data_IF_321704639196
#
_entry.id   IF_321704639196
#
_cell.length_a   1.000
_cell.length_b   1.000
_cell.length_c   1.000
_cell.angle_alpha   90.00
_cell.angle_beta   90.00
_cell.angle_gamma   90.00
#
_symmetry.space_group_name_H-M   'P 1'
#
loop_
_entity.id
_entity.type
_entity.pdbx_description
1 polymer ?
#
# COMPACT_ATOMS: atom_id res chain seq x y z
N UNK A 1 -18.53 -3.81 16.21
CA UNK A 1 -17.48 -2.95 16.15
C UNK A 1 -16.03 -3.53 15.88
N UNK A 2 -15.16 -3.55 14.63
CA UNK A 2 -13.98 -4.23 14.56
C UNK A 2 -13.24 -3.19 15.37
N UNK A 3 -12.02 -3.60 16.02
CA UNK A 3 -10.64 -2.50 16.19
C UNK A 3 -9.25 -3.10 15.41
N UNK A 4 -8.70 -3.07 14.78
CA UNK A 4 -7.54 -3.15 13.96
C UNK A 4 -6.86 -2.27 14.25
N UNK A 5 -5.17 -2.78 14.64
CA UNK A 5 -4.13 -2.09 15.42
C UNK A 5 -2.59 -2.98 14.37
N UNK A 6 -1.92 -1.85 13.64
CA UNK A 6 -0.94 -1.96 12.91
C UNK A 6 0.26 -3.29 13.88
N UNK A 7 0.44 -2.53 15.01
CA UNK A 7 1.31 -3.45 15.93
C UNK A 7 0.58 -5.04 16.74
N UNK A 8 -0.99 -4.99 16.30
CA UNK A 8 -1.36 -6.15 16.45
C UNK A 8 -1.84 -6.98 15.17
N UNK A 9 -1.96 -6.67 14.18
CA UNK A 9 -2.26 -7.29 13.19
C UNK A 9 -0.87 -8.55 12.89
N UNK A 10 -0.94 -9.91 12.23
CA UNK A 10 -0.70 -10.85 11.85
C UNK A 10 -0.27 -10.58 10.57
N UNK A 11 1.14 -10.23 10.14
CA UNK A 11 1.27 -10.24 8.30
C UNK A 11 1.37 -11.59 8.17
N UNK A 12 1.21 -12.02 7.25
CA UNK A 12 1.75 -12.85 5.75
C UNK A 12 2.21 -11.97 5.09
N UNK A 13 3.40 -13.06 4.46
CA UNK A 13 4.16 -12.56 2.91
C UNK A 13 3.17 -13.11 1.75
N UNK A 14 3.27 -11.26 0.81
CA UNK A 14 2.29 -12.39 -0.20
C UNK A 14 3.22 -12.74 -1.26
N UNK A 15 3.24 -13.51 -1.53
CA UNK A 15 4.28 -13.79 -3.20
C UNK A 15 3.60 -13.87 -4.02
N UNK A 16 4.42 -13.06 -5.34
CA UNK A 16 4.21 -13.22 -6.93
C UNK A 16 5.46 -14.33 -7.56
N UNK A 17 4.96 -14.00 -8.86
CA UNK A 17 5.78 -14.67 -9.90
C UNK A 17 6.90 -14.00 -10.21
N UNK A 18 7.13 -12.35 -10.25
CA UNK A 18 7.84 -11.61 -9.83
C UNK A 18 8.31 -11.43 -8.40
N UNK A 19 9.71 -11.58 -8.16
CA UNK A 19 9.90 -11.43 -6.89
C UNK A 19 10.24 -10.14 -6.43
N UNK A 20 10.21 -8.95 -6.87
CA UNK A 20 10.02 -7.75 -6.67
C UNK A 20 8.59 -7.00 -6.27
N UNK A 21 7.78 -7.52 -6.84
CA UNK A 21 6.35 -7.30 -6.33
C UNK A 21 5.24 -8.53 -5.11
N UNK A 22 6.60 -8.04 -3.97
CA UNK A 22 6.33 -8.91 -2.95
C UNK A 22 6.37 -7.92 -1.98
N UNK A 23 5.05 -8.27 -0.90
CA UNK A 23 4.79 -7.17 -0.03
C UNK A 23 4.19 -8.43 1.56
N UNK A 24 4.15 -7.52 2.70
CA UNK A 24 3.81 -8.18 3.66
C UNK A 24 2.23 -8.18 3.91
N UNK A 25 0.84 -8.52 4.14
CA UNK A 25 0.04 -7.91 4.37
C UNK A 25 -0.53 -8.62 5.60
N UNK A 26 -1.72 -7.70 6.02
CA UNK A 26 -2.84 -7.84 7.32
C UNK A 26 -3.48 -9.30 6.61
N UNK A 27 -4.33 -9.79 7.42
CA UNK A 27 -5.43 -10.53 7.25
C UNK A 27 -6.80 -9.46 6.09
N UNK A 28 -7.75 -9.68 5.65
CA UNK A 28 -8.63 -9.31 4.92
C UNK A 28 -9.26 -8.38 5.97
N UNK A 29 -8.99 -7.58 6.59
CA UNK A 29 -9.34 -6.88 7.51
C UNK A 29 -11.20 -6.19 7.13
N UNK A 30 -11.54 -5.48 5.55
CA UNK A 30 -12.74 -5.65 5.42
C UNK A 30 -13.96 -6.95 5.42
N UNK A 31 -13.02 -8.39 5.28
CA UNK A 31 -13.83 -9.14 5.36
C UNK A 31 -13.83 -9.70 6.73
N UNK A 32 -13.46 -9.54 7.34
CA UNK A 32 -13.43 -9.57 9.18
C UNK A 32 -14.30 -8.39 9.55
N UNK A 33 -14.95 -7.61 9.39
CA UNK A 33 -15.24 -6.56 9.43
C UNK A 33 -17.04 -6.87 9.10
N UNK A 34 -16.88 -7.59 7.91
CA UNK A 34 -18.68 -7.31 7.18
C UNK A 34 -18.24 -5.97 6.39
N UNK A 35 -17.79 -5.10 6.13
CA UNK A 35 -17.51 -3.97 5.25
C UNK A 35 -17.95 -4.12 3.87
N UNK A 36 -18.54 -3.51 3.13
CA UNK A 36 -19.20 -3.68 1.73
C UNK A 36 -18.47 -2.55 0.92
N UNK A 37 -17.71 -1.73 1.03
CA UNK A 37 -17.59 -0.85 0.03
C UNK A 37 -16.05 0.38 0.68
N UNK A 38 -15.62 -0.02 1.90
CA UNK A 38 -14.75 0.04 1.93
C UNK A 38 -13.59 -0.94 2.49
N UNK A 39 -12.23 -1.19 1.52
CA UNK A 39 -11.33 -2.18 1.84
C UNK A 39 -10.25 -1.29 2.56
N UNK A 40 -9.92 -1.43 4.06
CA UNK A 40 -8.43 -1.85 4.31
C UNK A 40 -7.43 -2.86 4.75
N UNK A 41 -6.66 -2.93 3.76
CA UNK A 41 -5.18 -3.39 4.50
C UNK A 41 -4.39 -2.73 5.08
N UNK A 42 -3.35 -3.14 6.02
CA UNK A 42 -2.01 -2.83 6.28
C UNK A 42 -1.08 -3.63 5.64
N UNK A 43 -0.05 -3.27 5.14
CA UNK A 43 1.22 -3.76 4.56
C UNK A 43 2.28 -3.27 5.10
N UNK A 44 3.26 -4.01 4.35
CA UNK A 44 4.96 -3.54 5.27
C UNK A 44 5.40 -3.67 3.80
N UNK A 45 6.37 -2.99 3.21
CA UNK A 45 6.85 -3.24 1.99
C UNK A 45 8.56 -3.13 2.39
N UNK A 46 9.12 -4.12 1.91
CA UNK A 46 10.35 -5.20 2.51
C UNK A 46 11.70 -4.16 1.53
N UNK A 47 12.46 -3.66 1.95
CA UNK A 47 13.94 -2.76 1.00
C UNK A 47 13.84 -3.34 -0.08
N UNK A 48 13.83 -2.60 -1.07
CA UNK A 48 13.78 -3.19 -2.85
C UNK A 48 12.42 -3.84 -3.52
N UNK A 49 11.67 -3.62 -2.54
CA UNK A 49 10.49 -4.05 -2.79
C UNK A 49 9.23 -3.12 -3.48
N UNK A 50 8.44 -3.62 -4.80
CA UNK A 50 6.88 -2.52 -4.80
C UNK A 50 6.24 -2.92 -4.19
N UNK A 51 5.19 -2.54 -4.29
CA UNK A 51 3.53 -2.71 -3.93
C UNK A 51 2.70 -3.50 -4.67
N UNK A 52 2.82 -2.93 -6.10
CA UNK A 52 2.60 -3.16 -7.56
C UNK A 52 2.89 -2.85 -8.51
N UNK A 53 2.64 -3.48 -9.81
CA UNK A 53 3.29 -2.61 -11.08
C UNK A 53 2.78 -1.08 -11.24
N UNK A 54 3.35 -0.27 -12.14
CA UNK A 54 2.50 1.12 -12.15
C UNK A 54 1.41 1.00 -12.61
N UNK A 55 0.19 1.03 -12.08
CA UNK A 55 -1.11 0.91 -12.45
C UNK A 55 -2.14 2.31 -12.27
N UNK A 56 -3.32 1.92 -12.64
CA UNK A 56 -4.68 2.87 -12.06
C UNK A 56 -5.67 1.92 -12.11
N UNK A 57 -7.08 2.46 -11.28
CA UNK A 57 -7.99 1.47 -10.61
C UNK A 57 -8.80 2.67 -11.73
N UNK A 58 -10.45 1.73 -12.37
CA UNK A 58 -11.35 1.97 -13.13
C UNK A 58 -12.30 2.42 -12.33
N UNK A 59 -12.54 1.53 -11.17
CA UNK A 59 -13.87 1.43 -10.21
C UNK A 59 -13.75 1.68 -8.52
N UNK A 60 -12.61 2.06 -8.52
CA UNK A 60 -12.57 2.55 -7.03
C UNK A 60 -11.12 3.90 -6.98
N UNK A 61 -11.65 4.42 -6.25
CA UNK A 61 -10.33 5.30 -5.58
C UNK A 61 -9.52 4.70 -4.73
N UNK A 62 -8.07 4.76 -4.54
CA UNK A 62 -7.36 4.03 -3.31
C UNK A 62 -6.95 5.06 -2.58
N UNK A 63 -6.34 5.18 -1.63
CA UNK A 63 -5.56 5.97 -0.67
C UNK A 63 -4.44 4.81 0.25
N UNK A 64 -3.50 5.65 -0.14
CA UNK A 64 -2.41 5.42 1.07
C UNK A 64 -2.44 6.09 2.53
N UNK A 65 -2.04 5.74 3.46
CA UNK A 65 -1.55 6.33 4.85
C UNK A 65 -0.17 5.77 5.01
N UNK A 66 0.77 6.32 5.17
CA UNK A 66 2.20 6.04 5.65
C UNK A 66 2.42 5.56 6.67
N UNK A 67 2.28 4.74 7.72
CA UNK A 67 2.24 4.48 8.81
C UNK A 67 3.67 4.44 9.68
N UNK A 68 4.96 4.14 8.99
CA UNK A 68 6.38 3.62 8.89
C UNK A 68 7.08 3.79 8.05
N UNK A 69 8.39 4.88 8.04
CA UNK A 69 9.53 4.39 6.67
C UNK A 69 9.24 5.30 6.10
N UNK A 70 9.77 5.50 4.61
CA UNK A 70 9.53 6.03 3.33
C UNK A 70 9.83 5.14 2.54
N UNK A 71 9.09 5.91 1.58
CA UNK A 71 9.01 5.26 0.24
C UNK A 71 8.82 5.97 -1.13
N UNK A 72 9.54 5.70 -2.13
CA UNK A 72 9.05 6.67 -3.91
C UNK A 72 7.92 6.04 -3.94
N UNK A 73 7.07 7.29 -4.13
CA UNK A 73 6.24 7.19 -5.00
C UNK A 73 6.33 8.10 -6.44
N UNK A 74 5.56 6.87 -7.58
CA UNK A 74 5.65 7.32 -8.75
C UNK A 74 4.20 8.09 -9.08
N UNK A 75 4.16 8.46 -10.05
CA UNK A 75 2.57 9.40 -9.81
C UNK A 75 2.95 10.01 -11.56
N UNK A 76 1.79 10.23 -12.49
CA UNK A 76 2.35 11.24 -13.65
C UNK A 76 2.62 12.11 -14.05
N UNK A 77 2.72 13.04 -12.78
CA UNK A 77 3.49 14.08 -12.12
C UNK A 77 5.41 14.05 -12.30
N UNK A 78 5.53 12.67 -11.69
CA UNK A 78 6.79 12.08 -11.78
C UNK A 78 7.25 11.61 -10.38
N UNK A 79 8.44 11.57 -9.65
CA UNK A 79 8.84 10.87 -8.43
C UNK A 79 8.88 11.73 -7.30
N UNK A 80 8.25 11.44 -6.21
CA UNK A 80 8.38 11.83 -5.17
C UNK A 80 8.71 11.29 -3.86
N UNK A 81 9.30 10.81 -2.54
CA UNK A 81 9.46 10.44 -1.66
C UNK A 81 8.57 10.85 -0.49
N UNK A 82 7.52 10.07 0.01
CA UNK A 82 6.54 9.82 1.06
C UNK A 82 6.96 9.54 2.28
N UNK A 83 6.63 10.07 3.66
CA UNK A 83 7.28 9.62 5.22
C UNK A 83 5.86 9.52 5.69
N UNK A 84 6.19 8.83 7.04
CA UNK A 84 5.26 8.36 7.80
C UNK A 84 4.71 10.22 8.67
N UNK A 85 3.49 9.85 7.85
CA UNK A 85 2.66 10.69 8.40
C UNK A 85 1.68 11.19 7.20
N UNK A 86 2.38 10.78 5.86
CA UNK A 86 1.62 10.99 4.63
C UNK A 86 0.40 10.67 4.14
N UNK A 87 -0.57 10.99 3.77
CA UNK A 87 -1.56 10.66 3.10
C UNK A 87 -1.92 10.92 1.76
N UNK A 88 -2.09 10.06 0.93
CA UNK A 88 -1.92 10.18 -0.83
C UNK A 88 -3.15 9.49 -1.61
N UNK A 89 -3.83 10.19 -1.60
CA UNK A 89 -5.41 9.98 -2.40
C UNK A 89 -5.03 9.82 -3.92
N UNK A 90 -5.39 8.59 -4.81
CA UNK A 90 -5.26 8.41 -6.19
C UNK A 90 -6.77 8.67 -6.82
N UNK A 91 -7.20 9.43 -7.44
CA UNK A 91 -8.40 8.96 -8.16
C UNK A 91 -8.65 7.89 -8.90
N UNK A 92 -9.71 7.86 -9.85
CA UNK A 92 -9.91 6.54 -10.91
C UNK A 92 -9.76 7.37 -12.16
N UNK A 93 -8.61 6.50 -13.03
CA UNK A 93 -8.52 6.46 -14.14
C UNK A 93 -6.93 7.01 -14.44
N UNK A 94 -6.89 7.62 -15.70
CA UNK A 94 -5.02 7.75 -15.42
C UNK A 94 -4.35 8.74 -14.65
N UNK A 95 -4.98 9.72 -14.58
CA UNK A 95 -5.12 10.56 -13.79
C UNK A 95 -4.37 9.79 -12.10
N UNK A 96 -4.90 9.17 -11.95
CA UNK A 96 -4.48 8.31 -10.56
C UNK A 96 -3.39 7.16 -10.75
N UNK A 97 -2.77 7.32 -12.04
CA UNK A 97 -2.03 6.32 -12.16
C UNK A 97 -0.85 6.70 -10.60
N UNK A 98 -0.30 5.03 -10.45
CA UNK A 98 0.54 5.21 -9.32
C UNK A 98 1.46 4.11 -9.37
N UNK A 99 2.18 3.81 -8.61
CA UNK A 99 3.60 3.09 -7.86
C UNK A 99 4.61 3.29 -6.32
N UNK A 100 4.55 2.47 -5.77
CA UNK A 100 5.05 2.72 -4.65
C UNK A 100 5.96 1.53 -4.81
N UNK A 101 7.75 2.03 -4.26
CA UNK A 101 8.39 1.61 -4.34
C UNK A 101 9.64 1.43 -2.69
N UNK A 102 9.95 0.77 -2.08
CA UNK A 102 10.85 0.74 -1.35
C UNK A 102 12.46 1.07 -1.50
N UNK A 103 12.65 2.38 -2.15
CA UNK A 103 13.96 2.27 -2.20
C UNK A 103 14.85 1.87 -0.62
N UNK A 104 14.41 2.45 0.24
CA UNK A 104 14.95 2.25 1.90
C UNK A 104 15.71 0.76 2.02
N UNK A 105 16.41 0.95 3.15
CA UNK A 105 17.29 -0.29 4.19
C UNK A 105 16.45 -0.40 5.27
N UNK A 106 14.87 -0.22 5.14
CA UNK A 106 13.93 -0.46 6.47
C UNK A 106 12.86 -0.41 5.92
N UNK A 107 11.92 -1.77 6.02
CA UNK A 107 10.42 -1.31 5.73
C UNK A 107 9.55 -0.40 6.10
N UNK A 108 8.80 -0.58 5.03
CA UNK A 108 7.87 0.95 4.93
C UNK A 108 6.24 0.35 5.05
N UNK A 109 5.42 1.15 5.90
CA UNK A 109 4.35 0.95 6.70
C UNK A 109 3.11 1.63 6.19
#
# INVERSE_FOLDING_TARGET
MHLFSADRVKFHQKQSPVPEFAWHTSERLAELAGSKHLTFDIRSLDPGKYSFPYHFHRNAEELFVILEGSAMLRTPEGHQEVHAGDIVFFEMGPSGAHQLFNHTEKPCK
#
